data_IF_594122222831
#
_entry.id   IF_594122222831
#
_cell.length_a   1.000
_cell.length_b   1.000
_cell.length_c   1.000
_cell.angle_alpha   90.00
_cell.angle_beta   90.00
_cell.angle_gamma   90.00
#
_symmetry.space_group_name_H-M   'P 1'
#
loop_
_entity.id
_entity.type
_entity.pdbx_description
1 polymer ?
#
# COMPACT_ATOMS: atom_id res chain seq x y z
N UNK A 1 13.63 -32.72 -19.72
CA UNK A 1 14.56 -31.95 -18.70
C UNK A 1 14.53 -30.66 -18.32
N UNK A 2 14.10 -29.83 -19.38
CA UNK A 2 13.28 -28.26 -19.47
C UNK A 2 11.77 -28.30 -18.11
N UNK A 3 11.33 -29.11 -18.15
CA UNK A 3 10.08 -29.46 -17.25
C UNK A 3 10.68 -29.76 -15.46
N UNK A 4 11.36 -30.31 -15.17
CA UNK A 4 12.17 -30.38 -14.09
C UNK A 4 13.12 -28.95 -13.98
N UNK A 5 13.81 -28.80 -14.36
CA UNK A 5 14.41 -27.35 -13.96
C UNK A 5 13.38 -26.42 -13.28
N UNK A 6 12.72 -25.79 -14.31
CA UNK A 6 11.73 -25.18 -14.21
C UNK A 6 10.81 -25.72 -12.62
N UNK A 7 10.79 -26.28 -12.73
CA UNK A 7 10.02 -27.12 -11.35
C UNK A 7 10.52 -26.77 -10.30
N UNK A 8 11.79 -27.39 -10.26
CA UNK A 8 13.29 -27.30 -9.13
C UNK A 8 12.55 -25.97 -8.78
N UNK A 9 13.14 -24.78 -9.69
CA UNK A 9 13.10 -23.12 -9.51
C UNK A 9 12.07 -22.91 -8.60
N UNK A 10 10.74 -23.68 -8.82
CA UNK A 10 9.63 -22.90 -8.30
C UNK A 10 8.64 -23.93 -7.00
N UNK A 11 10.08 -24.66 -6.65
CA UNK A 11 9.90 -25.82 -5.91
C UNK A 11 8.56 -26.80 -5.39
N UNK A 12 8.30 -26.73 -7.32
CA UNK A 12 7.72 -28.17 -7.22
C UNK A 12 8.41 -29.80 -7.29
N UNK A 13 7.96 -30.50 -6.35
CA UNK A 13 8.09 -31.40 -6.12
C UNK A 13 8.25 -32.81 -7.07
N UNK A 14 9.15 -34.48 -7.13
CA UNK A 14 8.43 -34.69 -8.27
C UNK A 14 7.30 -35.47 -7.72
N UNK A 15 6.94 -35.93 -6.86
CA UNK A 15 5.57 -36.30 -6.01
C UNK A 15 4.68 -35.35 -6.52
N UNK A 16 4.70 -33.91 -6.69
CA UNK A 16 3.89 -32.92 -7.20
C UNK A 16 3.68 -33.40 -8.47
N UNK A 17 4.33 -33.65 -9.48
CA UNK A 17 5.02 -33.22 -10.99
C UNK A 17 3.81 -34.83 -11.44
N UNK A 18 3.46 -35.60 -10.41
CA UNK A 18 2.64 -36.60 -11.02
C UNK A 18 1.26 -36.62 -10.26
N UNK A 19 0.91 -35.91 -9.95
CA UNK A 19 -0.46 -35.35 -9.15
C UNK A 19 -1.60 -35.17 -10.37
N UNK A 20 -2.47 -35.09 -10.24
CA UNK A 20 -3.83 -33.76 -10.71
C UNK A 20 -3.66 -32.62 -10.81
N UNK A 21 -3.45 -31.83 -11.37
CA UNK A 21 -3.79 -30.26 -10.66
C UNK A 21 -4.91 -29.99 -9.80
N UNK A 22 -5.53 -30.72 -9.77
CA UNK A 22 -6.93 -30.56 -9.07
C UNK A 22 -6.48 -31.01 -7.46
N UNK A 23 -5.64 -32.01 -7.48
CA UNK A 23 -5.05 -32.77 -5.74
C UNK A 23 -4.18 -32.03 -5.28
N UNK A 24 -3.97 -30.53 -5.87
CA UNK A 24 -2.55 -29.56 -5.33
C UNK A 24 -3.52 -28.38 -4.83
N UNK A 25 -2.54 -28.03 -3.49
CA UNK A 25 -3.14 -26.83 -2.56
C UNK A 25 -3.33 -25.60 -3.76
N UNK A 26 -3.87 -24.54 -3.47
CA UNK A 26 -4.34 -23.50 -4.24
C UNK A 26 -2.55 -23.07 -4.51
N UNK A 27 -1.86 -22.34 -3.78
CA UNK A 27 -0.08 -22.13 -4.13
C UNK A 27 0.81 -23.06 -4.75
N UNK A 28 0.05 -24.56 -4.70
CA UNK A 28 1.26 -25.31 -5.17
C UNK A 28 0.11 -25.30 -6.67
N UNK A 29 -0.86 -25.00 -7.09
CA UNK A 29 -1.56 -24.81 -8.40
C UNK A 29 -1.00 -23.31 -9.02
N UNK A 30 -1.09 -22.82 -8.34
CA UNK A 30 -0.41 -21.27 -8.84
C UNK A 30 1.15 -21.01 -9.34
N UNK A 31 1.69 -21.99 -8.95
CA UNK A 31 3.41 -22.17 -9.03
C UNK A 31 3.03 -23.40 -10.17
N UNK A 32 2.11 -24.27 -10.34
CA UNK A 32 2.25 -25.02 -11.58
C UNK A 32 1.88 -23.95 -12.73
N UNK A 33 0.68 -23.10 -12.58
CA UNK A 33 0.41 -22.21 -13.17
C UNK A 33 1.70 -21.90 -13.93
N UNK A 34 2.71 -20.82 -13.19
CA UNK A 34 3.45 -19.78 -13.34
C UNK A 34 4.99 -20.77 -14.13
N UNK A 35 5.02 -21.98 -13.69
CA UNK A 35 5.59 -22.78 -14.39
C UNK A 35 5.38 -23.61 -15.82
N UNK A 36 4.33 -23.30 -16.21
CA UNK A 36 3.32 -23.41 -17.81
C UNK A 36 4.41 -22.40 -18.23
N UNK A 37 3.92 -20.96 -17.62
CA UNK A 37 4.17 -19.46 -18.42
C UNK A 37 5.68 -19.62 -18.72
N UNK A 38 6.58 -19.90 -17.57
CA UNK A 38 7.93 -19.54 -17.77
C UNK A 38 8.78 -20.78 -18.41
N UNK A 39 7.99 -21.99 -18.91
CA UNK A 39 9.06 -22.97 -19.61
C UNK A 39 9.35 -22.60 -20.67
N UNK A 40 8.30 -22.14 -21.59
CA UNK A 40 8.49 -21.41 -22.82
C UNK A 40 9.60 -20.40 -22.94
N UNK A 41 9.99 -19.50 -21.77
CA UNK A 41 11.00 -18.73 -22.06
C UNK A 41 10.62 -17.74 -22.43
N UNK A 42 9.86 -16.95 -21.92
CA UNK A 42 9.34 -15.64 -22.33
C UNK A 42 9.86 -14.60 -22.81
N UNK A 43 10.38 -13.99 -23.42
CA UNK A 43 10.21 -12.54 -23.48
C UNK A 43 10.15 -11.54 -22.37
N UNK A 44 8.51 -12.14 -22.14
CA UNK A 44 7.22 -11.16 -21.75
C UNK A 44 6.77 -11.55 -20.79
N UNK A 45 6.60 -11.78 -19.20
CA UNK A 45 5.55 -12.23 -18.56
C UNK A 45 4.32 -11.80 -18.46
N UNK A 46 3.46 -12.37 -18.68
CA UNK A 46 1.96 -11.02 -18.30
C UNK A 46 0.98 -11.91 -17.33
N UNK A 47 1.07 -11.65 -16.32
CA UNK A 47 0.56 -12.07 -15.21
C UNK A 47 -1.22 -11.35 -14.34
N UNK A 48 -2.23 -11.47 -14.72
CA UNK A 48 -3.40 -10.89 -14.27
C UNK A 48 -4.13 -11.49 -13.15
N UNK A 49 -4.08 -10.53 -11.85
CA UNK A 49 -4.40 -10.90 -10.47
C UNK A 49 -3.59 -12.37 -10.32
N UNK A 50 -2.62 -12.75 -10.10
CA UNK A 50 -1.99 -14.26 -10.27
C UNK A 50 -2.30 -14.65 -8.35
N UNK A 51 -2.72 -13.85 -7.43
CA UNK A 51 -2.75 -13.38 -6.23
C UNK A 51 -3.79 -14.02 -5.27
N UNK A 52 -4.81 -13.33 -6.15
CA UNK A 52 -6.41 -12.96 -6.32
C UNK A 52 -6.83 -14.43 -5.00
N UNK A 53 -6.59 -15.18 -5.42
CA UNK A 53 -7.89 -16.25 -4.76
C UNK A 53 -6.83 -17.32 -3.82
N UNK A 54 -5.77 -16.40 -3.31
CA UNK A 54 -4.88 -17.12 -2.09
C UNK A 54 -5.08 -16.58 -0.73
N UNK A 55 -5.20 -17.23 0.72
CA UNK A 55 -5.52 -16.52 1.90
C UNK A 55 -4.15 -15.69 1.87
N UNK A 56 -4.66 -14.81 2.89
CA UNK A 56 -3.49 -13.57 3.42
C UNK A 56 -2.14 -14.40 3.33
N UNK A 57 -1.66 -15.05 3.97
CA UNK A 57 -0.17 -15.78 4.62
C UNK A 57 0.01 -16.59 3.37
N UNK A 58 -0.42 -17.08 2.77
CA UNK A 58 0.04 -17.45 1.37
C UNK A 58 0.28 -16.91 0.64
N UNK A 59 -0.51 -16.00 0.47
CA UNK A 59 -0.27 -14.62 -0.56
C UNK A 59 1.00 -13.76 -0.04
N UNK A 60 1.40 -13.28 0.92
CA UNK A 60 2.68 -12.93 1.34
C UNK A 60 3.68 -13.92 0.67
N UNK A 61 3.69 -15.23 1.27
CA UNK A 61 4.72 -16.08 0.58
C UNK A 61 4.93 -16.14 -0.66
N UNK A 62 3.60 -15.82 -1.57
CA UNK A 62 4.19 -16.26 -2.93
C UNK A 62 4.45 -14.69 -3.62
N UNK A 63 4.23 -13.79 -3.03
CA UNK A 63 4.26 -12.70 -3.91
C UNK A 63 5.96 -12.15 -3.31
N UNK A 64 6.56 -12.98 -2.32
CA UNK A 64 8.09 -13.09 -2.05
C UNK A 64 8.48 -13.98 -3.11
N UNK A 65 7.81 -15.09 -3.35
CA UNK A 65 8.57 -15.75 -4.51
C UNK A 65 8.53 -15.02 -5.83
N UNK A 66 7.48 -14.55 -6.16
CA UNK A 66 7.38 -14.00 -7.49
C UNK A 66 8.51 -13.24 -7.70
N UNK A 67 8.93 -12.21 -7.08
CA UNK A 67 9.65 -11.31 -7.23
C UNK A 67 10.82 -11.83 -6.96
N UNK A 68 11.70 -12.83 -6.35
CA UNK A 68 12.73 -13.60 -6.27
C UNK A 68 12.96 -14.27 -7.80
N UNK A 69 11.87 -14.90 -8.45
CA UNK A 69 11.63 -15.24 -9.64
C UNK A 69 11.79 -14.92 -10.96
N UNK A 70 11.16 -13.52 -10.77
CA UNK A 70 11.53 -12.75 -11.50
C UNK A 70 12.73 -12.24 -11.46
N UNK A 71 13.46 -11.78 -10.59
CA UNK A 71 14.37 -11.18 -10.42
C UNK A 71 15.65 -12.39 -11.19
N UNK A 72 15.92 -13.61 -10.60
CA UNK A 72 16.43 -14.56 -11.06
C UNK A 72 16.50 -15.46 -12.39
N UNK A 73 15.30 -14.51 -13.04
CA UNK A 73 15.01 -15.18 -14.73
C UNK A 73 15.20 -13.93 -15.21
N UNK A 74 15.49 -12.78 -14.81
CA UNK A 74 15.54 -11.57 -15.72
C UNK A 74 14.50 -11.31 -16.85
N UNK A 75 12.98 -12.04 -16.64
CA UNK A 75 11.78 -11.56 -17.47
C UNK A 75 11.28 -10.28 -17.14
N UNK A 76 11.22 -9.57 -18.09
CA UNK A 76 10.45 -8.45 -18.27
C UNK A 76 9.10 -8.90 -17.46
N UNK A 77 7.90 -8.53 -16.78
CA UNK A 77 6.91 -8.97 -16.03
C UNK A 77 6.24 -7.94 -16.05
N UNK A 78 4.71 -8.02 -16.92
CA UNK A 78 3.61 -6.84 -16.34
C UNK A 78 2.71 -8.05 -15.65
N UNK A 79 2.07 -7.01 -14.48
CA UNK A 79 1.52 -7.61 -13.54
C UNK A 79 0.49 -6.94 -13.28
N UNK A 80 -1.11 -7.47 -13.62
CA UNK A 80 -2.05 -6.62 -13.19
C UNK A 80 -2.86 -7.13 -12.31
N UNK A 81 -2.88 -6.00 -11.20
CA UNK A 81 -3.59 -6.37 -9.35
C UNK A 81 -4.25 -4.98 -9.29
N UNK A 82 -5.29 -5.16 -8.69
CA UNK A 82 -5.97 -4.49 -7.79
C UNK A 82 -5.64 -3.98 -6.20
N UNK A 83 -4.52 -4.92 -5.87
CA UNK A 83 -3.70 -4.79 -4.69
C UNK A 83 -2.87 -3.94 -4.34
N UNK A 84 -3.07 -3.29 -3.83
CA UNK A 84 -1.86 -1.88 -3.68
C UNK A 84 -0.54 -2.56 -3.04
N UNK A 85 -0.70 -3.36 -2.16
CA UNK A 85 0.79 -3.89 -1.40
C UNK A 85 1.41 -4.65 -2.46
N UNK A 86 0.48 -5.37 -3.28
CA UNK A 86 1.08 -6.34 -4.12
C UNK A 86 2.22 -4.96 -5.14
N UNK A 87 1.23 -3.93 -5.81
CA UNK A 87 1.80 -3.49 -6.84
C UNK A 87 3.21 -2.41 -6.13
N UNK A 88 3.25 -1.91 -4.95
CA UNK A 88 3.67 -1.35 -4.05
C UNK A 88 5.23 -2.17 -4.08
N UNK A 89 4.86 -3.70 -3.55
CA UNK A 89 6.01 -4.65 -2.92
C UNK A 89 6.79 -5.20 -4.24
N UNK A 90 5.51 -5.30 -5.17
CA UNK A 90 6.71 -6.14 -6.76
C UNK A 90 7.44 -5.09 -7.61
N UNK A 91 6.79 -4.44 -8.09
CA UNK A 91 6.68 -3.22 -9.13
C UNK A 91 8.17 -3.18 -9.11
N UNK A 92 8.46 -2.84 -10.26
CA UNK A 92 9.52 -1.54 -10.59
C UNK A 92 9.31 -0.07 -10.44
N UNK A 93 8.17 -0.52 -11.76
CA UNK A 93 7.71 0.97 -11.94
C UNK A 93 6.10 0.27 -11.95
N UNK A 94 5.30 0.98 -11.56
CA UNK A 94 3.44 1.38 -11.64
C UNK A 94 3.12 1.98 -12.37
N UNK A 95 1.64 1.17 -13.11
CA UNK A 95 0.71 2.28 -13.99
C UNK A 95 -0.56 2.35 -13.45
N UNK A 96 -0.86 3.73 -12.95
CA UNK A 96 -2.05 3.96 -12.43
C UNK A 96 -3.41 4.30 -13.41
N UNK A 97 -4.24 3.17 -13.52
CA UNK A 97 -4.97 3.25 -14.26
C UNK A 97 -6.85 3.93 -14.22
N UNK A 98 -7.06 4.60 -14.36
CA UNK A 98 -8.76 5.25 -14.48
C UNK A 98 -9.82 5.72 -15.19
N UNK A 99 -10.50 4.25 -15.79
CA UNK A 99 -11.30 4.81 -16.52
C UNK A 99 -10.84 4.71 -18.04
N UNK A 100 -9.93 3.61 -17.61
CA UNK A 100 -9.14 3.66 -19.53
C UNK A 100 -8.33 3.92 -19.80
N UNK A 101 -7.88 5.34 -18.57
CA UNK A 101 -6.68 6.04 -19.01
C UNK A 101 -5.67 5.87 -17.77
N UNK A 102 -4.28 6.19 -18.63
CA UNK A 102 -3.02 6.40 -17.23
C UNK A 102 -3.15 7.71 -16.26
N UNK A 103 -3.42 7.41 -15.03
CA UNK A 103 -2.87 8.64 -14.38
C UNK A 103 -1.82 9.31 -13.72
N UNK A 104 -1.22 8.20 -13.59
CA UNK A 104 0.39 7.89 -13.57
C UNK A 104 1.44 7.09 -13.67
N UNK A 105 2.25 7.29 -14.26
CA UNK A 105 3.77 5.94 -14.75
C UNK A 105 4.90 7.03 -13.53
N UNK A 106 5.37 5.68 -12.40
CA UNK A 106 6.19 6.13 -11.49
C UNK A 106 6.66 4.84 -11.11
N UNK A 107 8.02 4.96 -9.84
CA UNK A 107 8.24 4.24 -9.56
C UNK A 107 7.47 3.94 -8.20
N UNK A 108 7.06 3.09 -7.25
CA UNK A 108 6.35 2.84 -6.15
C UNK A 108 6.56 3.73 -4.47
N UNK A 109 7.49 4.39 -4.93
CA UNK A 109 7.76 5.44 -4.21
C UNK A 109 7.05 6.92 -4.46
N UNK A 110 7.68 7.52 -5.83
CA UNK A 110 6.78 8.51 -6.66
C UNK A 110 5.33 8.23 -6.95
N UNK A 111 4.97 7.04 -6.73
CA UNK A 111 2.98 6.82 -6.54
C UNK A 111 2.43 6.99 -5.43
N UNK A 112 3.06 6.68 -4.48
CA UNK A 112 2.66 6.91 -2.99
C UNK A 112 3.08 8.57 -2.59
N UNK A 113 4.55 8.51 -2.58
CA UNK A 113 4.65 9.92 -2.16
C UNK A 113 4.38 11.58 -2.62
N UNK A 114 4.56 11.21 -4.07
CA UNK A 114 4.54 12.20 -5.32
C UNK A 114 2.96 11.84 -6.57
N UNK A 115 2.09 11.58 -5.28
CA UNK A 115 0.68 11.23 -6.28
C UNK A 115 0.30 12.73 -7.39
N UNK A 116 -0.06 12.63 -8.43
CA UNK A 116 0.04 13.58 -9.52
C UNK A 116 -1.49 14.26 -9.57
N UNK A 117 -2.13 13.49 -8.52
CA UNK A 117 -4.18 13.74 -8.90
C UNK A 117 -4.37 13.13 -7.58
N UNK A 118 -5.39 13.80 -7.12
CA UNK A 118 -6.47 13.22 -6.13
C UNK A 118 -6.77 11.62 -6.29
N UNK A 119 -6.93 11.43 -7.51
CA UNK A 119 -7.57 10.11 -7.85
C UNK A 119 -6.46 9.13 -7.26
N UNK A 120 -5.20 9.13 -7.59
CA UNK A 120 -4.00 8.33 -7.55
C UNK A 120 -3.42 8.53 -6.00
N UNK A 121 -3.56 9.91 -5.51
CA UNK A 121 -3.30 9.86 -3.47
C UNK A 121 -4.55 8.97 -3.06
N UNK A 122 -5.74 9.21 -3.29
CA UNK A 122 -6.72 7.99 -2.95
C UNK A 122 -6.69 6.85 -2.94
N UNK A 123 -6.10 6.54 -3.98
CA UNK A 123 -6.28 5.14 -4.76
C UNK A 123 -5.21 4.41 -3.93
N UNK A 124 -4.17 4.65 -3.88
CA UNK A 124 -2.89 4.39 -3.36
C UNK A 124 -2.51 4.39 -1.80
N UNK A 125 -3.09 3.54 -0.83
CA UNK A 125 -2.90 4.19 0.75
C UNK A 125 -4.07 4.64 1.33
N UNK A 126 -3.95 5.02 2.79
CA UNK A 126 -4.62 5.82 3.48
C UNK A 126 -4.08 7.71 3.60
N UNK A 127 -5.26 8.24 3.57
CA UNK A 127 -5.03 9.67 3.38
C UNK A 127 -6.16 10.44 4.15
N UNK A 128 -5.50 11.36 5.18
CA UNK A 128 -6.56 12.73 5.55
C UNK A 128 -6.54 13.85 5.06
N UNK A 129 -8.21 14.15 4.90
CA UNK A 129 -8.18 15.42 4.01
C UNK A 129 -8.57 16.50 4.82
N UNK A 130 -7.58 17.64 4.33
CA UNK A 130 -7.83 18.40 5.14
C UNK A 130 -8.50 19.69 4.51
N UNK A 131 -9.85 20.41 5.04
CA UNK A 131 -10.63 21.38 4.47
C UNK A 131 -10.97 22.45 5.50
N UNK A 132 -11.26 23.96 4.56
CA UNK A 132 -10.99 24.82 5.40
C UNK A 132 -10.81 25.49 6.83
N UNK A 133 -11.65 25.04 7.27
CA UNK A 133 -10.40 25.50 9.06
C UNK A 133 -9.47 24.57 9.17
N UNK A 134 -9.40 23.42 9.13
CA UNK A 134 -8.06 22.90 9.35
C UNK A 134 -6.90 23.41 8.55
N UNK A 135 -7.05 23.77 7.74
CA UNK A 135 -5.90 24.14 6.59
C UNK A 135 -5.53 25.81 7.14
N UNK A 136 -6.73 26.49 7.49
CA UNK A 136 -6.03 27.77 7.84
C UNK A 136 -5.80 27.88 9.08
N UNK A 137 -5.86 26.74 9.92
CA UNK A 137 -5.21 26.20 11.04
C UNK A 137 -3.98 26.39 10.74
N UNK A 138 -3.74 25.28 9.97
CA UNK A 138 -1.97 24.79 9.57
C UNK A 138 -1.60 26.18 8.48
N UNK A 139 -2.30 27.26 8.31
CA UNK A 139 -1.55 28.28 7.86
C UNK A 139 -1.08 29.36 8.89
N UNK A 140 -1.88 29.29 9.72
CA UNK A 140 -1.90 30.61 11.01
C UNK A 140 -0.58 30.07 11.75
N UNK A 141 -0.76 28.45 12.13
CA UNK A 141 0.35 27.93 12.85
C UNK A 141 1.98 27.89 12.30
N UNK A 142 1.75 27.74 10.64
CA UNK A 142 3.08 27.74 10.40
C UNK A 142 3.40 28.67 9.47
N UNK A 143 2.51 29.37 9.04
CA UNK A 143 2.95 30.53 8.30
C UNK A 143 2.76 30.09 6.34
N UNK A 144 2.54 28.55 6.17
CA UNK A 144 2.29 28.57 5.11
C UNK A 144 1.21 28.90 3.71
N UNK A 145 1.03 28.79 2.65
CA UNK A 145 0.49 29.66 1.67
C UNK A 145 -0.45 28.24 1.24
N UNK A 146 -1.55 27.30 1.90
CA UNK A 146 -2.27 26.64 1.70
C UNK A 146 -3.63 27.38 0.81
N UNK A 147 -4.12 26.60 -0.30
CA UNK A 147 -5.30 27.43 -0.56
C UNK A 147 -6.55 26.75 0.04
N UNK A 148 -6.92 27.17 1.14
CA UNK A 148 -7.92 27.01 2.02
C UNK A 148 -9.07 26.43 1.01
N UNK A 149 -9.31 26.97 -0.07
CA UNK A 149 -10.57 26.43 -0.58
C UNK A 149 -10.77 24.90 -1.88
N UNK A 150 -8.91 24.70 -1.55
CA UNK A 150 -8.99 22.99 -1.87
C UNK A 150 -8.66 22.25 -1.04
N UNK A 151 -8.63 20.59 -1.50
CA UNK A 151 -8.38 19.77 0.30
C UNK A 151 -7.13 19.90 0.37
N UNK A 152 -6.82 19.81 1.28
CA UNK A 152 -4.99 19.06 1.57
C UNK A 152 -4.84 17.86 1.51
N UNK A 153 -4.00 16.97 1.38
CA UNK A 153 -4.25 15.60 1.23
C UNK A 153 -3.01 15.16 2.47
N UNK A 154 -2.76 14.59 3.19
CA UNK A 154 -1.57 13.74 3.96
C UNK A 154 -1.80 12.59 4.41
N UNK A 155 -0.71 11.52 3.99
CA UNK A 155 -0.91 10.50 4.35
C UNK A 155 -1.23 10.15 6.26
N UNK A 156 -1.80 8.95 6.09
CA UNK A 156 -2.09 8.80 7.85
C UNK A 156 -0.67 8.57 9.05
N UNK A 157 0.04 8.49 7.95
CA UNK A 157 1.61 8.07 8.63
C UNK A 157 2.40 8.44 8.84
N UNK A 158 2.02 10.34 8.58
CA UNK A 158 2.64 11.27 8.55
C UNK A 158 2.51 12.04 9.50
N UNK A 159 1.16 12.01 10.24
CA UNK A 159 0.47 12.79 11.23
C UNK A 159 1.45 11.96 12.52
N UNK A 160 2.12 12.96 13.78
CA UNK A 160 2.85 12.15 14.35
C UNK A 160 1.84 12.79 16.11
N UNK A 161 2.14 11.93 17.00
CA UNK A 161 1.78 12.48 18.24
C UNK A 161 2.22 13.00 19.17
N UNK A 162 4.20 12.95 18.80
CA UNK A 162 4.92 13.77 19.48
C UNK A 162 5.46 14.91 18.85
N UNK A 163 5.57 16.10 19.64
CA UNK A 163 5.80 17.63 19.26
C UNK A 163 7.08 17.35 18.18
N UNK A 164 7.11 17.95 17.11
CA UNK A 164 8.12 18.13 16.68
C UNK A 164 8.43 19.44 16.10
N UNK A 165 9.74 20.45 15.87
CA UNK A 165 9.96 21.39 15.30
C UNK A 165 9.56 21.97 13.98
N UNK A 166 8.57 22.95 13.55
CA UNK A 166 8.16 23.40 12.19
C UNK A 166 7.00 22.43 11.79
N UNK A 167 6.20 21.60 12.64
CA UNK A 167 5.07 20.56 12.61
C UNK A 167 4.14 21.86 13.26
N UNK A 168 2.72 21.60 12.90
CA UNK A 168 1.47 22.10 12.96
C UNK A 168 0.88 21.17 14.04
N UNK A 169 0.29 21.74 15.16
CA UNK A 169 -0.70 20.85 15.92
C UNK A 169 -1.73 20.93 15.87
N UNK A 170 -2.56 20.10 15.71
CA UNK A 170 -4.00 19.33 15.58
C UNK A 170 -4.48 18.90 16.45
N UNK A 171 -5.71 19.11 17.26
CA UNK A 171 -6.19 18.70 18.48
C UNK A 171 -7.67 18.19 18.15
N UNK A 172 -7.64 17.05 18.10
CA UNK A 172 -9.03 15.43 17.90
C UNK A 172 -9.08 15.24 19.22
N UNK A 173 -10.23 14.65 18.62
CA UNK A 173 -11.21 13.45 19.93
C UNK A 173 -11.32 12.45 19.49
N UNK A 174 -10.42 11.05 20.22
CA UNK A 174 -11.03 9.83 19.59
C UNK A 174 -12.44 9.38 19.42
N UNK A 175 -12.96 9.33 18.45
CA UNK A 175 -14.20 8.62 18.18
C UNK A 175 -13.71 6.82 18.00
N UNK A 176 -12.88 6.78 17.48
CA UNK A 176 -12.49 4.91 16.78
C UNK A 176 -11.09 4.71 17.48
N UNK A 177 -10.97 3.69 17.84
CA UNK A 177 -9.47 2.73 17.94
C UNK A 177 -9.60 1.27 17.18
N UNK A 178 -8.76 1.01 16.47
CA UNK A 178 -8.81 -0.28 15.96
C UNK A 178 -6.91 -0.43 16.11
N UNK A 179 -7.74 -1.61 16.76
CA UNK A 179 -5.78 -2.33 17.18
C UNK A 179 -5.71 -3.48 16.34
N UNK A 180 -4.55 -3.52 15.48
CA UNK A 180 -3.80 -4.60 15.21
C UNK A 180 -2.48 -5.58 15.38
N UNK A 181 -2.10 -5.25 16.43
CA UNK A 181 -1.70 -5.82 16.93
C UNK A 181 0.14 -5.00 16.87
N UNK A 182 0.50 -4.48 15.71
CA UNK A 182 2.11 -3.88 15.57
C UNK A 182 1.74 -2.47 15.83
N UNK A 183 -0.14 -2.33 15.03
CA UNK A 183 -0.24 -0.44 14.99
C UNK A 183 -1.38 -0.33 15.52
N UNK A 184 -2.15 0.65 16.01
CA UNK A 184 -3.57 0.96 16.53
C UNK A 184 -3.47 2.31 15.45
N UNK A 185 -5.06 2.45 14.96
CA UNK A 185 -5.66 3.46 13.71
C UNK A 185 -6.67 4.08 14.65
N UNK A 186 -6.11 5.26 14.60
CA UNK A 186 -7.31 5.87 15.54
C UNK A 186 -8.18 7.04 13.99
N UNK A 187 -9.37 6.91 14.91
CA UNK A 187 -10.13 7.94 14.10
C UNK A 187 -10.24 9.34 15.02
N UNK A 188 -10.35 10.15 14.44
CA UNK A 188 -9.99 11.61 15.38
C UNK A 188 -11.63 12.39 14.69
N UNK A 189 -12.02 12.91 15.54
CA UNK A 189 -12.95 14.33 15.35
C UNK A 189 -11.67 15.31 15.79
N UNK A 190 -12.05 15.80 14.76
CA UNK A 190 -11.30 17.61 14.68
C UNK A 190 -11.82 18.82 13.60
N UNK A 191 -12.66 19.40 14.27
CA UNK A 191 -13.07 20.59 13.77
C UNK A 191 -14.41 20.58 12.85
N UNK A 192 -15.11 19.00 13.23
CA UNK A 192 -16.06 18.72 12.22
C UNK A 192 -15.64 17.85 10.97
N UNK A 193 -13.98 17.26 11.22
CA UNK A 193 -13.46 16.40 10.20
C UNK A 193 -13.14 15.67 10.56
N UNK A 194 -13.19 14.25 10.31
CA UNK A 194 -12.30 13.00 10.25
C UNK A 194 -11.05 12.92 10.15
N UNK A 195 -10.06 12.83 11.29
CA UNK A 195 -8.29 12.33 10.81
C UNK A 195 -8.36 10.93 11.59
N UNK A 196 -7.13 10.15 10.52
CA UNK A 196 -6.41 9.12 10.98
C UNK A 196 -5.65 9.60 11.38
N UNK A 197 -5.24 8.65 12.29
CA UNK A 197 -3.63 8.16 13.16
C UNK A 197 -3.15 6.81 13.17
N UNK A 198 -2.12 6.80 12.72
CA UNK A 198 -1.47 5.52 13.40
C UNK A 198 -0.44 5.61 14.20
N UNK A 199 -0.57 4.90 15.10
CA UNK A 199 0.52 4.79 16.50
C UNK A 199 1.01 3.37 16.24
N UNK A 200 2.38 3.17 16.68
CA UNK A 200 2.97 2.53 16.35
C UNK A 200 2.94 1.34 17.76
N UNK A 201 2.61 -0.02 18.15
CA UNK A 201 2.10 -0.29 19.02
C UNK A 201 4.14 -0.61 20.32
N UNK A 202 3.86 0.43 21.20
CA UNK A 202 5.10 0.33 22.23
C UNK A 202 5.03 -0.05 23.34
N UNK A 203 3.46 -0.73 23.70
CA UNK A 203 3.34 -1.45 24.94
C UNK A 203 2.76 -0.21 25.90
N UNK A 204 2.35 0.87 25.43
CA UNK A 204 1.86 1.94 26.35
C UNK A 204 0.58 2.03 26.10
N UNK A 205 0.01 2.82 26.98
CA UNK A 205 -1.56 2.61 26.69
C UNK A 205 -2.30 3.06 25.49
N UNK A 206 -3.02 2.32 25.39
CA UNK A 206 -4.36 2.70 24.07
C UNK A 206 -5.22 4.00 24.39
N UNK A 207 -4.96 4.83 23.70
CA UNK A 207 -6.37 5.81 23.69
C UNK A 207 -7.61 5.61 24.06
N UNK A 208 -8.40 6.01 24.36
CA UNK A 208 -9.88 5.35 25.11
C UNK A 208 -11.07 6.68 24.32
N UNK A 209 -12.15 6.14 23.49
CA UNK A 209 -12.75 6.88 23.30
C UNK A 209 -13.42 8.12 24.19
N UNK A 210 -13.19 9.13 23.49
CA UNK A 210 -13.49 10.67 23.90
C UNK A 210 -12.10 11.16 24.24
N UNK A 211 -11.19 10.21 24.63
CA UNK A 211 -9.82 11.40 24.84
C UNK A 211 -9.44 12.36 23.73
N UNK A 212 -8.46 12.96 24.17
CA UNK A 212 -8.07 14.53 23.36
C UNK A 212 -6.89 13.57 22.75
N UNK A 213 -6.40 14.21 21.32
CA UNK A 213 -4.79 13.52 21.30
C UNK A 213 -4.45 14.71 20.48
N UNK A 214 -3.16 15.35 20.63
CA UNK A 214 -2.44 16.17 20.07
C UNK A 214 -1.82 15.36 18.77
N UNK A 215 -2.00 15.73 17.72
CA UNK A 215 -1.39 15.39 16.25
C UNK A 215 -0.69 16.35 15.64
N UNK A 216 0.75 15.99 14.99
CA UNK A 216 1.63 17.11 14.79
C UNK A 216 1.89 16.92 13.36
N UNK A 217 1.44 17.55 12.41
CA UNK A 217 1.27 17.47 10.57
C UNK A 217 2.49 18.91 10.54
N UNK A 218 3.39 18.11 9.82
CA UNK A 218 4.16 18.41 8.82
C UNK A 218 3.45 19.64 7.66
N UNK A 219 3.45 20.76 7.61
CA UNK A 219 2.89 21.41 6.25
C UNK A 219 3.18 21.29 5.11
N UNK A 220 4.27 20.86 4.79
CA UNK A 220 5.18 20.41 3.69
C UNK A 220 4.86 18.76 3.41
N UNK A 221 4.36 17.95 4.15
CA UNK A 221 3.44 16.64 3.60
C UNK A 221 2.19 16.89 2.85
N UNK A 222 1.64 18.25 3.22
CA UNK A 222 0.34 18.46 2.62
C UNK A 222 0.12 19.18 1.18
N UNK A 223 -0.44 17.73 0.63
CA UNK A 223 -0.56 18.12 -1.42
C UNK A 223 -1.93 18.27 -1.40
N UNK A 224 -1.54 19.61 -2.50
CA UNK A 224 -3.01 19.94 -3.18
C UNK A 224 -3.09 19.95 -4.56
N UNK A 225 -3.89 19.65 -5.39
CA UNK A 225 -4.55 19.50 -7.15
C UNK A 225 -5.19 20.29 -7.38
#
# INVERSE_FOLDING_TARGET
>A
QKVHEVAAKIKITESQLKKNVSDLSGGQQQRVALARAIVLEPKILCLDEPLSNLDAKLRIDMRMELKRLQKELGITTLYVTHDQEEALTLSDRIAVFNNGYVEQVGTPYEIYNESKSEFVCDFIGDINRLKGELLSEVNTQSGANLDTNKTGFVRIERCISEEKAGYVKLTGKVEEAEFSGVLTKYVLECHGQELKYLEKNDGRRLYQENEQIDLYINPQDIMQF
#
